data_IF_852930712866
#
_entry.id   IF_852930712866
#
_cell.length_a   1.000
_cell.length_b   1.000
_cell.length_c   1.000
_cell.angle_alpha   90.00
_cell.angle_beta   90.00
_cell.angle_gamma   90.00
#
_symmetry.space_group_name_H-M   'P 1'
#
loop_
_entity.id
_entity.type
_entity.pdbx_description
1 polymer ?
#
# COMPACT_ATOMS: atom_id res chain seq x y z
N UNK A 1 -2.37 17.94 2.46
CA UNK A 1 -3.47 17.05 2.82
C UNK A 1 -2.76 16.12 3.57
N UNK A 2 -3.61 15.64 4.46
CA UNK A 2 -3.44 15.37 5.91
C UNK A 2 -3.48 13.89 5.79
N UNK A 3 -3.07 13.35 6.76
CA UNK A 3 -3.13 11.67 6.30
C UNK A 3 -4.40 11.24 6.79
N UNK A 4 -5.36 11.74 7.22
CA UNK A 4 -6.78 11.62 7.23
C UNK A 4 -7.45 11.19 5.62
N UNK A 5 -6.35 12.05 5.23
CA UNK A 5 -7.08 12.41 3.65
C UNK A 5 -6.66 11.82 2.56
N UNK A 6 -5.27 10.87 3.06
CA UNK A 6 -4.49 9.81 2.25
C UNK A 6 -4.86 8.74 1.88
N UNK A 7 -5.42 7.37 0.39
CA UNK A 7 -5.82 6.46 0.88
C UNK A 7 -4.12 5.84 0.12
N UNK A 8 -3.73 5.01 0.62
CA UNK A 8 -2.93 4.03 0.64
C UNK A 8 -2.65 2.38 0.12
N UNK A 9 -2.32 1.74 -0.86
CA UNK A 9 -2.25 0.33 -1.44
C UNK A 9 -0.81 0.25 -0.78
N UNK A 10 -0.91 -1.18 -0.15
CA UNK A 10 0.02 -1.97 0.32
C UNK A 10 0.04 -3.42 -0.27
N UNK A 11 0.64 -3.48 -1.07
CA UNK A 11 1.25 -4.44 -2.12
C UNK A 11 2.07 -5.78 -2.01
N UNK A 12 1.07 -6.53 -1.31
CA UNK A 12 1.82 -7.94 -0.73
C UNK A 12 1.76 -8.24 0.63
N UNK A 13 1.20 -8.70 1.48
CA UNK A 13 0.86 -8.79 2.98
C UNK A 13 1.28 -9.73 3.87
N UNK A 14 2.67 -9.91 3.18
CA UNK A 14 3.13 -10.85 4.10
C UNK A 14 3.96 -10.14 5.61
N UNK A 15 5.05 -10.76 5.68
CA UNK A 15 5.31 -10.14 7.63
C UNK A 15 5.52 -8.74 7.65
N UNK A 16 6.24 -8.28 6.38
CA UNK A 16 6.96 -6.97 6.02
C UNK A 16 5.84 -5.88 5.88
N UNK A 17 5.07 -6.45 4.32
CA UNK A 17 3.99 -5.64 4.11
C UNK A 17 2.79 -5.29 5.01
N UNK A 18 2.32 -6.75 5.73
CA UNK A 18 1.53 -6.61 7.00
C UNK A 18 1.81 -5.84 7.90
N UNK A 19 3.15 -5.55 8.12
CA UNK A 19 3.80 -4.69 9.10
C UNK A 19 3.27 -3.08 9.13
N UNK A 20 3.68 -2.95 7.60
CA UNK A 20 3.44 -1.74 7.41
C UNK A 20 1.77 -1.08 6.96
N UNK A 21 1.41 -1.69 6.49
CA UNK A 21 -0.10 -1.73 6.03
C UNK A 21 -1.18 -1.48 8.04
N UNK A 22 -0.58 -2.15 8.80
CA UNK A 22 -1.18 -2.25 10.19
C UNK A 22 -0.52 -0.58 10.84
N UNK A 23 0.73 -0.57 10.74
CA UNK A 23 1.39 1.04 11.27
C UNK A 23 0.59 2.20 10.25
N UNK A 24 0.49 2.14 9.29
CA UNK A 24 -0.38 3.06 8.48
C UNK A 24 -1.85 3.11 8.79
N UNK A 25 -2.43 2.44 9.54
CA UNK A 25 -3.38 2.28 10.09
C UNK A 25 -3.60 3.27 11.52
N UNK A 26 -2.65 2.61 12.01
CA UNK A 26 -2.31 3.09 13.41
C UNK A 26 -2.09 4.70 13.09
N UNK A 27 -1.23 5.33 12.12
CA UNK A 27 -1.01 6.30 11.87
C UNK A 27 -2.69 7.20 11.65
N UNK A 28 -3.40 6.90 11.25
CA UNK A 28 -4.41 7.41 10.71
C UNK A 28 -4.76 7.66 9.76
N UNK A 29 -4.32 6.74 8.70
CA UNK A 29 -4.58 7.02 7.26
C UNK A 29 -6.01 6.77 6.52
N UNK A 30 -6.99 7.64 6.10
CA UNK A 30 -8.52 7.45 5.34
C UNK A 30 -8.35 6.18 5.13
N UNK A 31 -7.88 5.40 4.63
CA UNK A 31 -7.93 3.97 3.63
C UNK A 31 -6.78 3.37 3.73
N UNK A 32 -6.38 1.96 3.67
CA UNK A 32 -5.64 1.27 3.64
C UNK A 32 -5.96 -0.01 3.06
N UNK A 33 -5.57 -0.30 1.97
CA UNK A 33 -6.17 -1.46 0.81
C UNK A 33 -4.72 -2.22 0.22
N UNK A 34 -5.56 -3.54 0.66
CA UNK A 34 -4.37 -4.95 1.03
C UNK A 34 -4.45 -5.11 -0.81
N UNK A 35 -3.38 -5.90 -1.66
CA UNK A 35 -3.23 -6.63 -2.72
C UNK A 35 -2.69 -7.72 -2.23
N UNK A 36 -2.97 -9.13 -2.21
CA UNK A 36 -1.97 -10.16 -2.63
C UNK A 36 -3.04 -11.21 -3.03
N UNK A 37 -2.42 -12.04 -3.70
CA UNK A 37 -2.45 -13.13 -4.47
C UNK A 37 -3.48 -14.36 -3.31
N UNK A 38 -3.12 -14.38 -2.76
CA UNK A 38 -3.38 -15.52 -1.17
C UNK A 38 -4.68 -15.01 -0.49
N UNK A 39 -5.83 -15.33 -0.73
CA UNK A 39 -7.10 -15.22 -0.27
C UNK A 39 -6.94 -15.12 1.94
N UNK A 40 -6.51 -16.31 1.86
CA UNK A 40 -6.29 -16.25 2.73
C UNK A 40 -5.67 -14.86 3.83
N UNK A 41 -4.66 -14.98 3.19
CA UNK A 41 -3.95 -13.60 3.57
C UNK A 41 -4.65 -12.36 3.86
N UNK A 42 -5.49 -12.31 3.12
CA UNK A 42 -6.26 -10.73 2.47
C UNK A 42 -7.37 -11.04 3.80
N UNK A 43 -8.13 -11.66 4.25
CA UNK A 43 -8.96 -12.57 5.47
C UNK A 43 -8.87 -12.24 6.35
N UNK A 44 -7.33 -12.45 6.88
CA UNK A 44 -7.36 -12.49 7.75
C UNK A 44 -6.42 -11.36 8.19
N UNK A 45 -5.68 -10.39 7.75
CA UNK A 45 -5.20 -9.01 7.64
C UNK A 45 -6.30 -8.19 7.91
N UNK A 46 -7.56 -8.31 6.83
CA UNK A 46 -8.59 -7.56 7.45
C UNK A 46 -9.32 -8.07 8.62
N UNK A 47 -9.26 -9.06 8.96
CA UNK A 47 -10.18 -9.80 10.45
C UNK A 47 -9.04 -9.30 11.32
N UNK A 48 -7.67 -8.84 10.98
CA UNK A 48 -6.71 -8.29 12.43
C UNK A 48 -6.75 -6.93 12.27
N UNK A 49 -7.65 -5.97 11.30
CA UNK A 49 -7.60 -4.29 11.18
C UNK A 49 -6.12 -4.08 10.74
N UNK A 50 -5.40 -5.28 9.79
CA UNK A 50 -4.39 -4.07 9.58
C UNK A 50 -4.92 -3.52 8.27
N UNK A 51 -5.98 -3.93 7.21
CA UNK A 51 -6.42 -3.33 6.08
C UNK A 51 -8.02 -3.02 6.53
N UNK A 52 -8.72 -2.33 5.49
CA UNK A 52 -9.48 -2.07 5.50
C UNK A 52 -10.64 -2.81 4.53
N UNK A 53 -9.52 -2.78 3.09
CA UNK A 53 -10.30 -3.44 2.00
C UNK A 53 -9.23 -4.84 1.80
N UNK A 54 -9.09 -5.83 1.12
CA UNK A 54 -8.37 -6.62 0.53
C UNK A 54 -8.95 -6.88 -1.08
N UNK A 55 -7.64 -7.05 -1.92
CA UNK A 55 -7.76 -7.12 -3.36
C UNK A 55 -7.03 -8.57 -3.69
N UNK A 56 -7.52 -9.19 -4.67
CA UNK A 56 -6.67 -10.12 -5.38
C UNK A 56 -5.50 -9.73 -6.77
N UNK A 57 -6.96 -8.04 -7.43
CA UNK A 57 -6.06 -7.07 -8.57
C UNK A 57 -6.14 -5.77 -7.92
N UNK A 58 -5.32 -5.34 -8.88
CA UNK A 58 -4.96 -3.90 -8.51
C UNK A 58 -6.12 -2.88 -9.16
N UNK A 59 -6.94 -3.63 -10.12
CA UNK A 59 -7.77 -2.38 -10.38
C UNK A 59 -8.75 -1.31 -9.56
N UNK A 60 -8.92 -1.48 -8.95
CA UNK A 60 -9.81 -1.03 -7.87
C UNK A 60 -8.95 0.00 -7.27
N UNK A 61 -8.27 -1.22 -6.15
CA UNK A 61 -7.30 0.12 -5.25
C UNK A 61 -6.49 0.54 -5.46
N UNK A 62 -5.60 0.61 -6.76
CA UNK A 62 -4.73 1.42 -7.34
C UNK A 62 -5.23 3.38 -7.71
N UNK A 63 -6.32 2.71 -8.35
CA UNK A 63 -7.06 4.02 -9.00
C UNK A 63 -7.44 4.82 -7.45
N UNK A 64 -8.04 4.17 -6.36
CA UNK A 64 -8.33 5.24 -5.50
C UNK A 64 -6.82 5.67 -4.33
N UNK A 65 -5.72 5.12 -4.99
CA UNK A 65 -4.95 5.49 -3.81
C UNK A 65 -3.73 6.55 -4.13
N UNK A 66 -3.37 7.04 -3.13
CA UNK A 66 -2.55 8.51 -3.48
C UNK A 66 -0.98 8.13 -2.95
N UNK A 67 -0.97 6.60 -2.56
CA UNK A 67 0.36 6.16 -2.44
C UNK A 67 0.21 4.84 -2.50
N UNK A 68 1.23 3.89 -2.84
CA UNK A 68 1.22 2.18 -3.31
C UNK A 68 2.88 2.20 -2.81
N UNK A 69 2.92 1.17 -1.98
CA UNK A 69 3.72 0.46 -1.36
C UNK A 69 3.78 -1.17 -1.59
N UNK A 70 5.11 -1.17 -2.17
CA UNK A 70 4.90 -2.43 -2.48
C UNK A 70 5.89 -3.38 -2.45
N UNK A 71 5.44 -4.21 -1.53
CA UNK A 71 6.48 -5.34 -0.52
C UNK A 71 6.36 -6.73 -1.68
N UNK A 72 6.94 -7.02 -2.39
CA UNK A 72 6.99 -8.16 -3.62
C UNK A 72 8.65 -8.06 -3.63
N UNK A 73 9.20 -9.91 -3.79
CA UNK A 73 10.49 -10.06 -4.40
C UNK A 73 10.81 -8.92 -5.62
N UNK A 74 12.19 -8.57 -5.87
CA UNK A 74 12.89 -7.49 -7.00
C UNK A 74 12.21 -7.93 -8.24
N UNK A 75 12.13 -9.57 -8.62
CA UNK A 75 11.49 -9.90 -9.75
C UNK A 75 10.23 -9.53 -10.19
N UNK A 76 9.01 -9.80 -9.30
CA UNK A 76 7.87 -9.66 -9.27
C UNK A 76 7.35 -7.65 -9.28
N UNK A 77 8.58 -7.44 -8.49
CA UNK A 77 8.03 -5.60 -8.73
C UNK A 77 7.64 -4.88 -10.45
N UNK A 78 8.83 -5.26 -11.24
CA UNK A 78 8.51 -4.75 -12.01
C UNK A 78 7.47 -5.37 -13.01
N UNK A 79 7.49 -6.59 -12.91
CA UNK A 79 5.81 -7.23 -13.50
C UNK A 79 4.69 -6.36 -12.97
N UNK A 80 4.70 -6.19 -11.56
CA UNK A 80 3.89 -5.60 -11.11
C UNK A 80 3.59 -3.88 -11.44
N UNK A 81 4.40 -3.68 -11.83
CA UNK A 81 4.26 -2.19 -12.20
C UNK A 81 3.62 -1.99 -13.69
N UNK A 82 4.23 -3.20 -14.88
CA UNK A 82 4.25 -2.90 -15.72
C UNK A 82 2.60 -3.97 -16.13
N UNK A 83 2.14 -4.52 -15.29
CA UNK A 83 0.80 -4.70 -15.86
C UNK A 83 -0.16 -4.45 -14.79
N UNK A 84 0.00 -3.39 -13.94
CA UNK A 84 -0.87 -2.05 -13.61
C UNK A 84 -0.76 -0.80 -13.85
N UNK A 85 0.12 -0.85 -14.90
CA UNK A 85 0.28 0.86 -15.07
C UNK A 85 -0.79 1.36 -15.45
N UNK A 86 -2.10 1.35 -16.07
CA UNK A 86 -2.95 1.83 -16.65
C UNK A 86 -3.68 1.97 -15.48
N UNK A 87 -3.75 1.40 -14.56
CA UNK A 87 -4.50 1.51 -12.84
C UNK A 87 -4.26 2.27 -11.95
N UNK A 88 -2.86 2.68 -12.04
CA UNK A 88 -2.21 3.63 -11.11
C UNK A 88 -2.67 4.97 -10.82
N UNK A 89 -3.55 5.52 -10.04
CA UNK A 89 -4.32 7.04 -9.89
C UNK A 89 -3.01 8.39 -10.42
N UNK A 90 -3.41 8.80 -11.33
CA UNK A 90 -2.61 10.09 -11.52
C UNK A 90 -2.07 11.10 -10.50
N UNK A 91 -0.12 11.05 -10.29
CA UNK A 91 0.66 11.59 -9.14
C UNK A 91 0.33 10.90 -8.19
N UNK A 92 0.14 9.48 -8.41
CA UNK A 92 0.34 8.93 -6.72
C UNK A 92 1.71 7.98 -6.96
N UNK A 93 2.10 8.45 -5.81
CA UNK A 93 3.50 7.57 -5.60
C UNK A 93 3.92 6.75 -5.23
N UNK A 94 4.29 6.16 -6.21
CA UNK A 94 4.58 4.37 -6.14
C UNK A 94 5.70 4.44 -5.74
N UNK A 95 6.35 2.99 -4.49
CA UNK A 95 7.78 3.12 -4.13
C UNK A 95 7.92 1.67 -3.72
N UNK A 96 9.25 1.00 -3.51
CA UNK A 96 8.61 -0.56 -2.96
C UNK A 96 9.29 -0.19 -1.21
N UNK A 97 8.60 -1.34 -0.91
CA UNK A 97 9.40 -1.26 0.74
C UNK A 97 10.75 -1.39 1.24
N UNK A 98 11.67 -1.64 0.05
CA UNK A 98 13.02 -2.43 0.51
C UNK A 98 13.61 -0.68 0.43
N UNK A 99 12.85 0.06 -0.37
CA UNK A 99 13.24 1.66 -0.64
C UNK A 99 12.83 2.51 0.71
N UNK A 100 12.19 1.68 1.40
CA UNK A 100 11.34 2.32 2.59
C UNK A 100 12.11 2.24 3.54
N UNK A 101 12.89 2.94 3.91
CA UNK A 101 13.02 3.47 5.41
C UNK A 101 12.93 4.02 6.42
N UNK A 102 12.53 4.09 7.76
CA UNK A 102 12.07 4.88 8.30
C UNK A 102 12.46 6.11 8.16
N UNK A 103 13.55 6.70 7.67
CA UNK A 103 14.33 8.10 7.39
C UNK A 103 12.83 8.49 6.60
N UNK A 104 12.50 7.46 5.28
CA UNK A 104 11.72 8.24 4.10
C UNK A 104 9.97 7.77 4.78
N UNK A 105 9.64 7.86 5.70
CA UNK A 105 8.50 7.54 6.09
C UNK A 105 8.01 8.76 6.68
N UNK A 106 9.42 9.38 7.66
CA UNK A 106 8.96 10.92 8.05
C UNK A 106 9.66 11.55 7.40
N UNK A 107 9.82 11.44 5.95
CA UNK A 107 9.97 12.83 5.18
C UNK A 107 9.31 12.64 4.30
N UNK A 108 8.45 11.42 3.57
CA UNK A 108 7.33 11.73 2.62
C UNK A 108 6.42 11.53 3.13
N UNK A 109 5.87 10.95 4.25
CA UNK A 109 4.35 11.31 4.67
C UNK A 109 4.38 12.55 5.27
N UNK A 110 4.63 13.27 6.21
CA UNK A 110 5.04 14.99 6.19
C UNK A 110 4.81 15.72 4.75
N UNK A 111 5.55 15.20 4.10
CA UNK A 111 5.32 15.73 2.50
C UNK A 111 3.84 15.75 1.68
N UNK A 112 3.35 14.61 2.29
CA UNK A 112 2.08 14.58 1.57
C UNK A 112 0.90 14.96 2.12
N UNK A 113 0.78 15.22 3.32
CA UNK A 113 0.50 15.66 4.40
C UNK A 113 -0.47 17.28 3.73
N UNK A 114 1.02 18.11 2.97
CA UNK A 114 0.83 19.23 2.95
C UNK A 114 -0.21 19.87 1.92
#
# INVERSE_FOLDING_TARGET
MKLEDISVTVVGLGVIGGSFAEGLKKMGVHKVYGIDNNKSTLLKAKKNNMIDEGYESGEIPLAKSDVVIISLYPELLETFILENNDFFKKDSFITDVTGIKEKILLEVVPKLRK
#
